data_IF_823132904950
#
_entry.id   IF_823132904950
#
_cell.length_a   1.000
_cell.length_b   1.000
_cell.length_c   1.000
_cell.angle_alpha   90.00
_cell.angle_beta   90.00
_cell.angle_gamma   90.00
#
_symmetry.space_group_name_H-M   'P 1'
#
loop_
_entity.id
_entity.type
_entity.pdbx_description
1 polymer ?
#
# COMPACT_ATOMS: atom_id res chain seq x y z
N UNK A 1 -3.25 5.55 -26.66
CA UNK A 1 -2.24 6.81 -26.26
C UNK A 1 -2.70 7.30 -24.41
N UNK A 2 -1.54 8.05 -23.73
CA UNK A 2 -1.08 8.32 -22.57
C UNK A 2 -1.92 9.45 -21.95
N UNK A 3 -2.69 9.44 -21.15
CA UNK A 3 -2.90 10.88 -20.88
C UNK A 3 -2.92 11.15 -19.40
N UNK A 4 -2.10 12.04 -18.69
CA UNK A 4 -2.80 12.98 -17.09
C UNK A 4 -3.16 13.62 -17.27
N UNK A 5 -4.61 14.28 -16.59
CA UNK A 5 -5.66 15.31 -16.36
C UNK A 5 -5.64 15.16 -14.96
N UNK A 6 -5.86 16.24 -14.62
CA UNK A 6 -5.89 16.57 -13.52
C UNK A 6 -7.46 17.26 -13.23
N UNK A 7 -8.37 16.90 -11.93
CA UNK A 7 -10.14 16.92 -12.02
C UNK A 7 -10.06 17.97 -10.55
N UNK A 8 -10.68 19.01 -10.79
CA UNK A 8 -10.66 19.53 -9.30
C UNK A 8 -12.65 19.55 -9.43
N UNK A 9 -12.74 18.70 -7.57
CA UNK A 9 -14.07 18.92 -7.71
C UNK A 9 -15.01 19.59 -7.80
N UNK A 10 -16.69 18.91 -8.30
CA UNK A 10 -17.27 19.55 -8.73
C UNK A 10 -18.38 19.46 -7.76
N UNK A 11 -19.71 19.71 -8.08
CA UNK A 11 -21.39 19.85 -7.29
C UNK A 11 -21.42 18.26 -7.06
N UNK A 12 -21.09 17.22 -8.16
CA UNK A 12 -21.52 16.34 -9.06
C UNK A 12 -20.20 15.44 -8.77
N UNK A 13 -19.31 15.58 -7.98
CA UNK A 13 -17.81 14.64 -7.91
C UNK A 13 -18.22 14.38 -6.83
N UNK A 14 -17.55 12.69 -6.80
CA UNK A 14 -17.71 11.87 -5.38
C UNK A 14 -16.16 12.28 -5.05
N UNK A 15 -15.50 13.00 -5.25
CA UNK A 15 -14.18 13.10 -5.20
C UNK A 15 -13.91 14.56 -4.04
N UNK A 16 -13.64 15.18 -3.34
CA UNK A 16 -12.99 15.98 -2.32
C UNK A 16 -12.65 16.94 -2.44
N UNK A 17 -11.43 16.27 -3.06
CA UNK A 17 -10.47 16.85 -3.27
C UNK A 17 -9.85 16.90 -4.66
N UNK A 18 -9.13 17.52 -5.72
CA UNK A 18 -8.40 16.95 -6.51
C UNK A 18 -8.03 15.80 -6.78
N UNK A 19 -7.86 15.31 -8.00
CA UNK A 19 -7.89 14.25 -8.79
C UNK A 19 -7.23 13.60 -9.81
N UNK A 20 -6.08 13.32 -9.70
CA UNK A 20 -5.30 12.99 -10.94
C UNK A 20 -5.65 11.62 -11.63
N UNK A 21 -6.18 12.18 -12.42
CA UNK A 21 -6.85 10.75 -13.84
C UNK A 21 -5.48 10.14 -14.86
N UNK A 22 -4.91 9.49 -14.27
CA UNK A 22 -3.42 8.64 -15.79
C UNK A 22 -4.41 7.71 -16.48
N UNK A 23 -4.54 7.93 -17.90
CA UNK A 23 -5.10 7.11 -18.58
C UNK A 23 -4.11 6.48 -19.87
N UNK A 24 -4.40 4.85 -20.17
CA UNK A 24 -3.71 4.36 -21.37
C UNK A 24 -5.42 3.97 -22.27
N UNK A 25 -5.28 4.94 -22.87
CA UNK A 25 -6.63 4.84 -23.45
C UNK A 25 -6.72 3.42 -24.84
N UNK A 26 -5.84 3.20 -24.96
CA UNK A 26 -5.77 2.04 -26.25
C UNK A 26 -5.79 0.47 -25.64
N UNK A 27 -5.81 0.37 -24.16
CA UNK A 27 -6.15 -0.56 -22.97
C UNK A 27 -6.95 -0.57 -22.29
N UNK A 28 -8.20 0.87 -22.69
CA UNK A 28 -9.09 0.76 -21.81
C UNK A 28 -8.38 0.83 -20.18
N UNK A 29 -7.73 1.66 -19.90
CA UNK A 29 -6.85 1.19 -18.38
C UNK A 29 -6.73 2.61 -17.39
N UNK A 30 -7.03 2.67 -16.41
CA UNK A 30 -7.23 4.01 -15.87
C UNK A 30 -6.76 3.89 -14.18
N UNK A 31 -5.95 5.05 -13.66
CA UNK A 31 -5.77 4.97 -12.26
C UNK A 31 -6.40 6.39 -11.45
N UNK A 32 -6.45 6.29 -10.53
CA UNK A 32 -7.06 8.12 -9.75
C UNK A 32 -6.19 8.35 -8.76
N UNK A 33 -5.28 9.17 -8.51
CA UNK A 33 -5.03 9.31 -7.75
C UNK A 33 -4.84 10.93 -6.78
N UNK A 34 -4.77 10.96 -5.53
CA UNK A 34 -5.35 11.82 -4.86
C UNK A 34 -4.25 12.53 -3.89
N UNK A 35 -3.57 13.43 -4.51
CA UNK A 35 -2.52 13.86 -3.67
C UNK A 35 -3.08 14.73 -2.16
N UNK A 36 -3.93 15.02 -2.23
CA UNK A 36 -4.08 15.45 -0.87
C UNK A 36 -4.71 14.85 -0.22
N UNK A 37 -5.05 13.62 -0.12
CA UNK A 37 -5.32 12.24 0.58
C UNK A 37 -4.57 11.76 0.53
N UNK A 38 -3.09 11.67 0.99
CA UNK A 38 -2.07 10.98 1.44
C UNK A 38 -1.87 10.29 0.16
N UNK A 39 -1.59 10.54 -0.65
CA UNK A 39 -1.09 10.32 -2.48
C UNK A 39 -1.98 9.12 -2.77
N UNK A 40 -3.24 8.72 -2.40
CA UNK A 40 -3.59 7.54 -2.65
C UNK A 40 -3.87 6.99 -3.91
N UNK A 41 -4.00 6.16 -4.41
CA UNK A 41 -4.63 5.60 -5.18
C UNK A 41 -6.07 4.64 -4.97
N UNK A 42 -6.80 5.33 -5.28
CA UNK A 42 -8.41 4.75 -4.88
C UNK A 42 -8.85 4.34 -5.90
N UNK A 43 -8.77 4.17 -7.25
CA UNK A 43 -9.13 3.39 -8.14
C UNK A 43 -8.21 2.51 -9.37
N UNK A 44 -8.39 1.64 -9.60
CA UNK A 44 -7.55 1.19 -10.58
C UNK A 44 -8.85 0.62 -11.42
N UNK A 45 -8.71 1.31 -12.84
CA UNK A 45 -10.23 0.74 -13.80
C UNK A 45 -9.36 0.20 -14.78
N UNK A 46 -9.45 -0.96 -15.50
CA UNK A 46 -9.22 -2.00 -16.46
C UNK A 46 -10.24 -2.86 -17.41
N UNK A 47 -10.38 -2.37 -18.15
CA UNK A 47 -11.60 -2.56 -19.39
C UNK A 47 -13.10 -2.94 -18.56
N UNK A 48 -13.04 -1.84 -17.89
CA UNK A 48 -14.03 -1.19 -17.52
C UNK A 48 -14.63 -1.61 -16.19
N UNK A 49 -13.96 -2.59 -15.55
CA UNK A 49 -13.86 -2.98 -14.34
C UNK A 49 -12.57 -3.12 -13.14
N UNK A 50 -13.03 -2.11 -11.80
CA UNK A 50 -12.37 -1.64 -11.13
C UNK A 50 -11.78 -2.83 -10.13
N UNK A 51 -10.50 -2.51 -10.27
CA UNK A 51 -9.34 -3.76 -9.76
C UNK A 51 -8.98 -3.04 -8.23
N UNK A 52 -9.43 -1.85 -7.49
CA UNK A 52 -9.60 -1.10 -6.51
C UNK A 52 -11.19 -1.74 -5.87
N UNK A 53 -10.40 -2.00 -4.48
CA UNK A 53 -12.23 -1.57 -3.89
C UNK A 53 -12.19 -0.05 -2.80
N UNK A 54 -13.28 0.36 -3.10
CA UNK A 54 -13.24 1.47 -1.89
C UNK A 54 -14.58 2.11 -1.59
N UNK A 55 -14.51 1.53 -0.07
CA UNK A 55 -15.86 2.10 0.73
C UNK A 55 -15.90 4.02 0.65
N UNK A 56 -16.43 3.99 -0.36
CA UNK A 56 -17.38 5.70 -0.34
C UNK A 56 -17.86 6.40 0.80
N UNK A 57 -18.47 5.96 1.43
CA UNK A 57 -19.14 6.39 2.40
C UNK A 57 -17.82 6.54 3.47
N UNK A 58 -17.53 5.69 3.65
CA UNK A 58 -16.18 6.04 4.87
C UNK A 58 -15.04 7.32 3.80
N UNK A 59 -14.91 7.19 2.47
CA UNK A 59 -13.93 8.03 2.32
C UNK A 59 -14.25 9.73 2.00
N UNK A 60 -15.99 9.39 1.92
CA UNK A 60 -16.54 11.12 2.17
C UNK A 60 -16.15 11.43 3.60
N UNK A 61 -16.68 10.99 4.41
CA UNK A 61 -16.13 10.85 6.14
C UNK A 61 -14.83 11.43 6.35
N UNK A 62 -14.58 12.70 6.44
CA UNK A 62 -13.17 13.35 6.44
C UNK A 62 -12.46 12.98 7.99
N UNK A 63 -13.35 12.31 9.33
CA UNK A 63 -13.03 11.73 10.50
C UNK A 63 -12.83 10.19 10.28
N UNK A 64 -13.10 9.64 9.51
CA UNK A 64 -12.62 8.27 9.35
C UNK A 64 -11.64 7.78 8.66
N UNK A 65 -10.53 6.52 9.01
CA UNK A 65 -9.88 6.41 7.73
C UNK A 65 -10.03 5.51 6.44
N UNK A 66 -9.78 5.85 5.52
CA UNK A 66 -10.58 5.59 4.01
C UNK A 66 -9.99 3.87 4.59
N UNK A 67 -10.84 3.15 3.91
CA UNK A 67 -10.91 1.83 3.85
C UNK A 67 -11.23 1.39 2.10
N UNK A 68 -9.98 1.14 1.73
CA UNK A 68 -10.18 0.72 0.09
C UNK A 68 -9.07 1.59 -0.90
N UNK A 69 -8.74 1.46 -2.16
CA UNK A 69 -7.78 1.83 -2.68
C UNK A 69 -6.36 0.87 -2.68
N UNK A 70 -5.56 1.91 -2.76
CA UNK A 70 -4.30 1.79 -1.89
C UNK A 70 -3.68 2.65 -1.28
N UNK A 71 -3.66 2.77 0.12
CA UNK A 71 -3.10 3.57 1.11
C UNK A 71 -1.43 3.52 0.79
N UNK A 72 -0.40 4.04 1.31
CA UNK A 72 0.76 4.14 1.61
C UNK A 72 1.18 4.18 3.25
N UNK A 73 1.90 3.44 3.66
CA UNK A 73 2.18 3.07 4.79
C UNK A 73 4.00 3.46 4.86
N UNK A 74 4.36 4.55 5.83
CA UNK A 74 5.35 5.18 6.42
C UNK A 74 5.18 6.01 7.30
N UNK A 75 6.01 6.25 8.13
CA UNK A 75 7.33 5.17 8.31
C UNK A 75 7.20 4.07 9.02
N UNK A 76 6.20 3.27 9.85
CA UNK A 76 5.48 2.22 9.85
C UNK A 76 4.55 1.19 9.25
N UNK A 77 4.90 0.15 9.50
CA UNK A 77 3.46 -0.89 8.73
C UNK A 77 2.84 -1.69 9.74
N UNK A 78 1.67 -1.11 10.25
CA UNK A 78 0.91 -2.13 11.12
C UNK A 78 1.15 -1.00 12.49
N UNK A 79 0.77 -1.80 13.60
CA UNK A 79 0.70 -0.92 15.01
C UNK A 79 2.00 -1.00 15.65
N UNK A 80 2.46 -0.10 16.52
CA UNK A 80 3.46 -0.37 17.76
C UNK A 80 2.19 -0.40 19.09
N UNK A 81 2.93 -1.66 20.14
CA UNK A 81 2.26 -1.36 21.55
C UNK A 81 2.03 -0.01 21.87
N UNK A 82 0.37 0.12 22.18
CA UNK A 82 0.02 1.40 22.71
C UNK A 82 0.68 2.56 22.02
N UNK A 83 0.85 2.73 20.89
CA UNK A 83 1.06 3.59 19.51
C UNK A 83 2.83 4.13 20.14
N UNK A 84 3.50 3.48 20.82
CA UNK A 84 4.85 4.23 21.25
C UNK A 84 6.10 3.46 20.71
N UNK A 85 6.81 4.09 20.47
CA UNK A 85 8.26 3.50 19.87
C UNK A 85 9.34 4.33 20.98
N UNK A 86 10.96 4.07 21.06
CA UNK A 86 11.93 4.23 21.79
C UNK A 86 12.90 4.98 20.92
N UNK A 87 13.35 5.84 20.33
CA UNK A 87 14.65 6.16 19.79
C UNK A 87 15.35 6.88 20.93
N UNK A 88 16.61 6.62 21.24
CA UNK A 88 17.94 6.85 21.88
C UNK A 88 17.60 7.95 23.44
N UNK A 89 16.08 6.60 24.02
CA UNK A 89 15.62 6.91 24.88
C UNK A 89 14.70 7.63 25.30
N UNK A 90 14.22 8.05 24.63
CA UNK A 90 12.69 9.07 24.09
C UNK A 90 11.51 8.42 23.67
N UNK A 91 10.97 8.90 24.37
CA UNK A 91 10.03 8.10 24.08
C UNK A 91 8.53 8.90 22.62
N UNK A 92 8.47 8.48 21.45
CA UNK A 92 7.45 8.84 20.48
C UNK A 92 5.93 8.68 20.43
N UNK A 93 5.18 8.82 20.30
CA UNK A 93 3.96 8.58 19.87
C UNK A 93 3.76 8.20 18.24
N UNK A 94 3.31 7.57 17.36
CA UNK A 94 3.23 7.01 16.22
C UNK A 94 1.72 6.19 16.16
N UNK A 95 0.68 6.82 15.71
CA UNK A 95 -0.65 6.02 15.32
C UNK A 95 -0.40 4.72 14.21
N UNK A 96 -0.70 3.45 13.95
CA UNK A 96 -1.02 2.98 12.89
C UNK A 96 -0.84 2.76 11.73
N UNK A 97 0.14 2.37 11.29
CA UNK A 97 0.66 3.06 9.65
C UNK A 97 1.46 3.96 9.52
N UNK A 98 1.52 4.32 10.83
CA UNK A 98 2.48 6.17 10.30
C UNK A 98 1.59 7.05 9.89
N UNK A 99 1.98 8.19 9.19
CA UNK A 99 1.62 9.62 8.70
C UNK A 99 1.46 10.06 7.75
N UNK A 100 2.32 8.70 6.66
CA UNK A 100 2.17 9.31 5.08
C UNK A 100 1.16 9.38 4.58
N UNK A 101 0.28 8.65 4.92
CA UNK A 101 -1.29 8.29 4.23
C UNK A 101 -2.18 9.42 4.54
N UNK A 102 -2.21 9.93 6.07
CA UNK A 102 -3.13 11.15 6.31
C UNK A 102 -2.46 12.63 6.00
N UNK A 103 -0.90 12.64 5.13
CA UNK A 103 -0.23 13.95 4.68
C UNK A 103 -0.81 14.32 3.00
N UNK A 104 -0.96 15.55 3.00
CA UNK A 104 -0.84 16.12 1.80
C UNK A 104 0.76 16.18 0.79
N UNK A 105 0.54 15.05 0.12
CA UNK A 105 1.60 15.21 -0.99
C UNK A 105 1.59 16.27 -2.19
N UNK A 106 2.76 16.65 -2.63
CA UNK A 106 3.25 17.54 -3.67
C UNK A 106 3.55 16.91 -5.00
N UNK A 107 2.80 17.36 -5.96
CA UNK A 107 2.82 16.50 -7.62
C UNK A 107 4.02 17.50 -8.04
N UNK A 108 5.01 16.54 -8.31
CA UNK A 108 6.45 16.90 -8.96
C UNK A 108 7.01 16.76 -10.32
N UNK A 109 6.21 15.60 -11.21
CA UNK A 109 6.23 15.30 -12.26
C UNK A 109 4.96 14.51 -12.95
N UNK A 110 5.10 14.45 -13.79
CA UNK A 110 3.62 13.52 -14.91
C UNK A 110 4.35 13.37 -15.82
N UNK A 111 4.23 11.85 -17.01
CA UNK A 111 4.90 11.30 -17.71
C UNK A 111 4.20 10.89 -18.53
N UNK A 112 3.72 10.79 -20.09
CA UNK A 112 3.05 10.41 -21.18
C UNK A 112 3.87 9.47 -21.87
N UNK A 113 5.21 9.37 -22.15
CA UNK A 113 5.74 9.00 -23.45
C UNK A 113 5.47 7.35 -23.55
N UNK A 114 5.93 6.34 -22.36
CA UNK A 114 5.67 5.18 -22.04
C UNK A 114 5.27 4.60 -21.00
N UNK A 115 3.77 5.07 -21.35
CA UNK A 115 2.46 4.91 -19.91
C UNK A 115 2.38 6.23 -19.92
N UNK A 116 1.78 6.14 -18.90
CA UNK A 116 0.95 7.72 -18.28
C UNK A 116 1.69 7.40 -16.37
N UNK A 117 2.41 8.50 -16.01
CA UNK A 117 2.63 8.49 -14.65
C UNK A 117 2.51 9.83 -14.05
N UNK A 118 2.55 9.64 -12.92
CA UNK A 118 2.97 11.01 -11.75
C UNK A 118 3.53 10.69 -10.80
N UNK A 119 4.47 11.61 -10.34
CA UNK A 119 5.60 11.49 -8.78
C UNK A 119 5.16 12.49 -7.97
N UNK A 120 4.93 11.66 -7.04
CA UNK A 120 4.36 12.58 -5.72
C UNK A 120 5.70 12.87 -4.89
N UNK A 121 5.66 13.52 -3.94
CA UNK A 121 6.53 13.70 -3.08
C UNK A 121 6.26 14.60 -1.40
N UNK A 122 6.74 13.80 -0.63
CA UNK A 122 6.57 14.29 1.06
C UNK A 122 7.73 14.62 1.70
N UNK A 123 7.86 15.51 1.91
CA UNK A 123 9.20 16.07 2.69
C UNK A 123 9.08 16.01 4.07
N UNK A 124 9.97 15.57 5.22
CA UNK A 124 9.52 16.24 6.67
C UNK A 124 8.88 17.34 6.92
N UNK A 125 8.37 17.62 8.08
CA UNK A 125 7.34 18.91 9.20
C UNK A 125 7.81 19.02 9.84
N UNK A 126 7.65 20.55 10.75
CA UNK A 126 7.61 20.22 12.08
C UNK A 126 6.80 19.06 12.97
N UNK A 127 5.49 18.45 12.37
CA UNK A 127 4.39 17.97 12.79
C UNK A 127 4.78 16.28 12.98
N UNK A 128 5.65 15.95 11.43
CA UNK A 128 6.49 14.89 11.59
C UNK A 128 7.44 14.86 12.11
N UNK A 129 8.69 15.36 12.21
CA UNK A 129 9.48 15.80 13.13
C UNK A 129 8.95 15.85 15.05
N UNK A 130 8.10 16.05 15.16
CA UNK A 130 7.47 15.82 16.60
C UNK A 130 7.16 14.34 17.24
N UNK A 131 7.07 13.64 16.15
CA UNK A 131 6.77 12.18 16.50
C UNK A 131 7.41 11.15 15.61
N UNK A 132 8.25 11.44 14.35
CA UNK A 132 9.46 10.24 13.95
C UNK A 132 10.36 11.62 13.62
N UNK A 133 11.73 11.52 14.73
CA UNK A 133 12.66 12.71 14.76
C UNK A 133 13.93 12.64 14.05
N UNK A 134 13.33 11.99 12.38
CA UNK A 134 14.63 12.27 11.16
C UNK A 134 14.07 13.12 10.27
N UNK A 135 14.89 13.88 9.46
CA UNK A 135 14.66 14.27 8.24
C UNK A 135 14.60 13.64 7.08
N UNK A 136 13.37 13.52 5.91
CA UNK A 136 13.26 12.73 5.01
C UNK A 136 12.67 13.36 3.97
N UNK A 137 12.74 12.76 2.40
CA UNK A 137 12.58 13.06 1.57
C UNK A 137 11.54 11.88 1.15
N UNK A 138 10.28 11.98 0.16
CA UNK A 138 9.74 10.61 0.07
C UNK A 138 9.28 10.90 -1.79
N UNK A 139 9.75 9.98 -2.20
CA UNK A 139 9.28 10.28 -3.60
C UNK A 139 7.97 8.79 -3.74
N UNK A 140 6.73 8.96 -4.61
CA UNK A 140 6.31 7.82 -5.51
C UNK A 140 5.61 8.19 -6.54
N UNK A 141 6.48 7.37 -8.06
CA UNK A 141 5.89 7.27 -9.20
C UNK A 141 4.85 6.53 -9.46
N UNK A 142 3.42 6.86 -9.82
CA UNK A 142 2.74 5.63 -10.02
C UNK A 142 2.52 5.39 -11.54
N UNK A 143 2.62 4.86 -12.15
CA UNK A 143 2.65 4.20 -13.66
C UNK A 143 1.48 3.36 -14.14
N UNK A 144 0.56 3.64 -14.81
CA UNK A 144 0.07 2.95 -16.07
C UNK A 144 0.24 2.39 -16.79
N UNK A 145 0.30 1.42 -17.33
CA UNK A 145 0.29 0.90 -18.84
C UNK A 145 0.26 -0.49 -19.28
N UNK A 146 -1.52 -0.55 -19.91
CA UNK A 146 -1.80 -1.98 -20.17
C UNK A 146 -2.23 -2.33 -19.08
N UNK A 147 -2.37 -3.34 -18.95
CA UNK A 147 -3.14 -4.09 -17.73
C UNK A 147 -1.67 -3.96 -16.35
N UNK A 148 -1.14 -3.31 -16.26
CA UNK A 148 -0.24 -3.21 -15.49
C UNK A 148 0.07 -1.84 -14.87
N UNK A 149 0.38 -2.26 -13.35
CA UNK A 149 0.32 -1.19 -12.45
C UNK A 149 1.90 -0.84 -11.85
N UNK A 150 2.85 0.17 -12.06
CA UNK A 150 3.99 0.23 -11.34
C UNK A 150 3.92 1.51 -10.33
N UNK A 151 4.73 0.61 -9.59
CA UNK A 151 4.50 2.12 -8.16
C UNK A 151 6.15 1.77 -7.79
N UNK A 152 6.84 2.97 -8.25
CA UNK A 152 8.28 3.22 -8.02
C UNK A 152 8.29 4.16 -6.49
N UNK A 153 9.49 3.47 -5.81
CA UNK A 153 9.44 4.29 -4.24
C UNK A 153 10.56 4.73 -4.40
N UNK A 154 11.19 6.08 -3.62
CA UNK A 154 12.24 6.79 -3.60
C UNK A 154 12.70 7.03 -2.00
N UNK A 155 13.17 6.58 -1.00
CA UNK A 155 13.28 7.04 0.31
C UNK A 155 14.73 8.06 0.59
N UNK A 156 14.89 9.08 1.00
CA UNK A 156 15.97 9.80 1.26
C UNK A 156 16.08 10.03 2.88
N UNK A 157 16.96 9.90 3.28
CA UNK A 157 17.74 9.96 4.42
C UNK A 157 17.97 11.18 4.49
N UNK A 158 17.82 12.88 4.73
CA UNK A 158 17.86 13.87 4.85
C UNK A 158 18.52 14.37 6.28
N UNK A 159 18.99 13.57 7.66
CA UNK A 159 19.05 13.49 8.79
C UNK A 159 20.39 13.14 8.69
N UNK A 160 21.24 13.81 9.64
CA UNK A 160 22.92 13.54 10.13
C UNK A 160 23.23 12.18 10.85
N UNK A 161 22.27 11.10 10.71
CA UNK A 161 22.28 9.64 11.43
C UNK A 161 21.46 9.06 10.78
N UNK A 162 21.44 7.39 10.73
CA UNK A 162 20.78 6.68 10.69
C UNK A 162 19.53 6.96 10.82
N UNK A 163 18.68 6.59 9.81
CA UNK A 163 16.90 6.69 9.92
C UNK A 163 16.05 5.45 9.58
N UNK A 164 16.06 5.07 10.98
CA UNK A 164 15.12 3.62 10.78
C UNK A 164 13.54 3.65 10.39
N UNK A 165 12.93 3.11 9.31
CA UNK A 165 11.55 3.33 9.24
C UNK A 165 11.31 1.48 8.35
N UNK A 166 10.01 1.58 8.51
CA UNK A 166 9.27 0.27 7.34
C UNK A 166 8.16 0.73 6.70
N UNK A 167 8.58 0.51 5.08
CA UNK A 167 7.27 1.01 4.26
C UNK A 167 6.82 0.07 3.75
N UNK A 168 5.13 0.40 2.99
CA UNK A 168 4.68 -0.78 2.18
C UNK A 168 3.14 -0.07 2.08
N UNK A 169 2.33 -0.72 1.25
CA UNK A 169 0.80 -0.86 1.09
C UNK A 169 -0.31 -1.63 1.41
N UNK A 170 -0.78 -1.02 1.33
CA UNK A 170 -2.26 -1.70 2.04
C UNK A 170 -3.49 -1.88 0.61
N UNK A 171 -3.30 -2.33 -0.43
CA UNK A 171 -4.20 -2.53 -1.54
C UNK A 171 -5.53 -3.00 -0.90
N UNK A 172 -6.32 -2.65 -1.33
CA UNK A 172 -8.02 -3.28 -1.03
C UNK A 172 -8.36 -3.90 -2.96
N UNK A 173 -8.39 -5.37 -2.44
CA UNK A 173 -9.11 -5.88 -3.63
C UNK A 173 -10.68 -6.28 -3.54
N UNK A 174 -11.62 -6.11 -4.37
CA UNK A 174 -12.90 -6.39 -4.34
C UNK A 174 -13.35 -8.15 -4.43
N UNK A 175 -13.92 -8.25 -4.31
CA UNK A 175 -14.07 -9.80 -4.18
C UNK A 175 -15.43 -10.35 -3.94
N UNK A 176 -16.74 -10.58 -4.89
CA UNK A 176 -18.03 -11.23 -4.71
C UNK A 176 -18.14 -12.30 -3.95
N UNK A 177 -17.08 -13.59 -3.86
CA UNK A 177 -16.95 -14.72 -3.21
C UNK A 177 -15.67 -15.15 -3.12
N UNK A 178 -15.54 -15.09 -1.71
CA UNK A 178 -14.20 -15.48 -1.34
C UNK A 178 -13.87 -16.63 -1.29
N UNK A 179 -14.82 -17.84 -1.13
CA UNK A 179 -14.90 -19.05 -1.53
C UNK A 179 -14.29 -19.51 -2.99
N UNK A 180 -14.06 -18.58 -3.92
CA UNK A 180 -13.94 -18.92 -5.34
C UNK A 180 -12.26 -18.07 -5.48
N UNK A 181 -11.66 -17.47 -4.64
CA UNK A 181 -10.65 -17.03 -4.78
C UNK A 181 -9.55 -18.33 -4.06
N UNK A 182 -8.51 -18.04 -5.26
CA UNK A 182 -7.42 -19.27 -4.84
C UNK A 182 -5.73 -18.49 -4.87
N UNK A 183 -4.82 -18.75 -4.48
CA UNK A 183 -4.18 -17.89 -3.57
C UNK A 183 -2.46 -18.73 -4.02
N UNK A 184 -1.58 -17.95 -4.69
CA UNK A 184 -0.13 -18.18 -3.93
C UNK A 184 0.64 -17.79 -3.71
N UNK A 185 0.64 -17.58 -2.37
CA UNK A 185 1.63 -16.53 -1.49
C UNK A 185 3.01 -17.07 -1.29
N UNK A 186 4.43 -17.13 -1.64
CA UNK A 186 5.58 -17.68 -1.13
C UNK A 186 6.01 -17.61 0.13
N UNK A 187 5.11 -18.18 0.61
CA UNK A 187 5.37 -18.58 2.20
C UNK A 187 4.89 -19.91 2.83
N UNK A 188 5.58 -20.37 3.46
CA UNK A 188 5.03 -22.22 4.35
C UNK A 188 4.39 -21.61 5.77
N UNK A 189 4.35 -20.61 6.12
CA UNK A 189 4.06 -20.56 7.80
C UNK A 189 3.07 -19.13 7.89
N UNK A 190 2.40 -18.65 8.06
CA UNK A 190 1.73 -17.57 8.58
C UNK A 190 1.71 -17.19 10.42
N UNK A 191 1.75 -16.03 10.75
CA UNK A 191 1.74 -15.62 11.94
C UNK A 191 -0.38 -15.50 11.85
N UNK A 192 -0.70 -15.98 12.57
CA UNK A 192 -2.34 -16.14 12.76
C UNK A 192 -3.10 -15.21 13.74
N UNK A 193 -1.86 -14.55 15.12
CA UNK A 193 -2.49 -14.45 15.98
C UNK A 193 -0.98 -13.17 16.24
N UNK A 194 -1.49 -12.02 15.92
CA UNK A 194 -0.50 -10.48 15.95
C UNK A 194 0.05 -10.57 17.87
N UNK A 195 -0.89 -10.61 18.59
CA UNK A 195 -0.22 -10.46 20.03
C UNK A 195 0.37 -11.98 20.71
N UNK A 196 -0.39 -12.85 20.17
CA UNK A 196 0.52 -14.03 20.58
C UNK A 196 1.95 -14.69 20.06
N UNK A 197 1.65 -14.10 18.69
CA UNK A 197 2.66 -14.35 17.45
C UNK A 197 2.45 -15.83 16.81
N UNK A 198 1.81 -16.34 17.24
CA UNK A 198 1.11 -17.77 17.18
C UNK A 198 0.98 -17.88 15.56
N UNK A 199 2.24 -18.84 15.42
CA UNK A 199 2.91 -19.40 13.45
C UNK A 199 2.09 -20.81 13.56
N UNK A 200 1.69 -20.77 12.14
CA UNK A 200 1.02 -22.14 11.75
C UNK A 200 1.58 -22.17 10.70
N UNK A 201 1.23 -23.74 10.10
CA UNK A 201 1.73 -23.91 8.40
C UNK A 201 0.68 -23.46 7.53
N UNK A 202 1.46 -23.18 6.59
CA UNK A 202 0.35 -22.11 5.36
C UNK A 202 0.18 -23.28 4.24
N UNK A 203 -0.85 -23.67 3.83
CA UNK A 203 -1.25 -24.21 2.22
C UNK A 203 -1.93 -23.64 1.44
N UNK A 204 -1.41 -22.09 1.11
CA UNK A 204 -2.29 -21.59 0.11
C UNK A 204 -3.86 -21.29 0.58
N UNK A 205 -4.48 -21.42 1.78
CA UNK A 205 -6.03 -21.64 2.03
C UNK A 205 -6.36 -20.87 2.93
N UNK A 206 -7.46 -19.89 3.32
CA UNK A 206 -7.79 -19.61 4.57
C UNK A 206 -9.04 -19.67 5.02
N UNK A 207 -9.64 -19.62 6.29
CA UNK A 207 -10.92 -19.57 6.25
C UNK A 207 -11.75 -19.04 6.74
N UNK A 208 -12.57 -18.56 5.55
CA UNK A 208 -13.26 -17.03 4.98
C UNK A 208 -14.60 -17.14 6.07
N UNK A 209 -15.07 -18.22 7.08
CA UNK A 209 -15.83 -18.38 7.94
C UNK A 209 -15.42 -17.70 9.65
N UNK A 210 -14.59 -17.19 9.62
CA UNK A 210 -13.99 -16.68 10.67
C UNK A 210 -14.62 -14.98 10.87
N UNK A 211 -14.33 -14.44 11.37
CA UNK A 211 -15.04 -12.92 11.31
C UNK A 211 -13.87 -12.13 11.23
N UNK A 212 -12.79 -12.35 11.17
CA UNK A 212 -11.48 -11.28 10.88
C UNK A 212 -10.70 -12.42 10.32
N UNK A 213 -9.53 -12.44 9.39
CA UNK A 213 -8.19 -12.57 8.86
C UNK A 213 -7.16 -11.83 9.16
N UNK A 214 -6.61 -11.49 10.00
CA UNK A 214 -5.07 -10.84 9.50
C UNK A 214 -4.00 -11.71 10.19
N UNK A 215 -3.11 -12.02 8.65
CA UNK A 215 -2.60 -12.90 8.96
C UNK A 215 -1.44 -12.09 8.43
N UNK A 216 0.02 -12.47 8.61
CA UNK A 216 1.30 -12.25 8.70
C UNK A 216 2.31 -13.42 8.44
N UNK A 217 2.84 -13.15 6.80
CA UNK A 217 3.67 -13.60 6.16
C UNK A 217 5.29 -13.07 6.47
N UNK A 218 6.01 -13.31 7.39
CA UNK A 218 7.22 -12.96 7.96
C UNK A 218 8.83 -13.55 7.35
N UNK A 219 8.04 -15.06 6.68
CA UNK A 219 9.36 -15.97 6.10
C UNK A 219 8.73 -16.06 4.76
N UNK A 220 9.31 -15.10 4.12
CA UNK A 220 8.86 -14.99 2.34
C UNK A 220 9.63 -15.89 1.79
N UNK A 221 9.40 -16.54 0.67
CA UNK A 221 10.58 -17.52 0.00
C UNK A 221 10.33 -17.68 -1.79
N UNK A 222 9.90 -15.80 -2.07
CA UNK A 222 9.92 -15.30 -3.22
C UNK A 222 9.18 -14.17 -2.88
N UNK A 223 9.06 -13.07 -4.09
CA UNK A 223 8.73 -12.06 -4.17
C UNK A 223 7.77 -11.60 -5.06
N UNK A 224 6.62 -12.91 -5.52
CA UNK A 224 5.84 -12.69 -5.97
C UNK A 224 4.69 -13.74 -5.72
N UNK A 225 3.36 -13.02 -5.10
CA UNK A 225 2.38 -13.20 -4.92
C UNK A 225 1.11 -13.37 -5.97
N UNK A 226 0.25 -14.56 -6.09
CA UNK A 226 -0.40 -15.00 -7.09
C UNK A 226 -2.05 -14.74 -6.09
N UNK A 227 -3.29 -14.01 -6.75
CA UNK A 227 -4.45 -14.48 -6.44
C UNK A 227 -5.48 -14.28 -7.42
N UNK A 228 -6.07 -15.73 -7.56
CA UNK A 228 -7.10 -16.27 -9.11
C UNK A 228 -8.65 -16.24 -8.12
N UNK A 229 -9.35 -15.07 -9.14
CA UNK A 229 -10.87 -15.06 -8.63
C UNK A 229 -11.13 -15.94 -9.87
N UNK A 230 -11.63 -16.95 -9.60
CA UNK A 230 -12.85 -18.21 -10.28
C UNK A 230 -13.43 -17.30 -10.60
N UNK A 231 -14.71 -16.30 -9.67
CA UNK A 231 -15.79 -15.57 -10.08
C UNK A 231 -15.42 -14.21 -11.20
N UNK A 232 -14.38 -13.73 -10.79
CA UNK A 232 -14.16 -12.78 -11.40
C UNK A 232 -13.22 -12.99 -12.69
N UNK A 233 -13.68 -13.94 -12.84
CA UNK A 233 -12.07 -14.46 -14.00
C UNK A 233 -11.10 -14.04 -14.42
N UNK A 234 -10.28 -13.62 -13.50
CA UNK A 234 -8.99 -13.02 -13.28
C UNK A 234 -8.09 -13.32 -12.58
N UNK A 235 -7.00 -13.29 -12.78
CA UNK A 235 -5.60 -13.57 -12.13
C UNK A 235 -5.24 -12.09 -11.67
N UNK A 236 -4.96 -11.67 -10.66
CA UNK A 236 -4.10 -10.45 -9.81
C UNK A 236 -2.44 -11.13 -9.71
N UNK A 237 -1.61 -10.38 -10.15
CA UNK A 237 -0.52 -11.05 -9.49
C UNK A 237 0.26 -9.87 -8.95
N UNK A 238 0.87 -10.05 -7.80
CA UNK A 238 1.73 -8.88 -6.75
C UNK A 238 3.43 -9.40 -7.22
N UNK A 239 4.26 -8.31 -8.03
CA UNK A 239 5.77 -8.78 -7.50
C UNK A 239 6.32 -7.51 -7.17
N UNK A 240 6.94 -7.25 -6.07
CA UNK A 240 7.69 -6.72 -5.39
C UNK A 240 9.09 -6.89 -4.92
N UNK A 241 10.55 -5.66 -4.58
CA UNK A 241 11.58 -6.04 -4.31
C UNK A 241 11.59 -6.77 -2.35
N UNK A 242 12.94 -7.79 -2.70
CA UNK A 242 13.15 -8.47 -1.34
C UNK A 242 12.78 -7.45 -0.31
N UNK A 243 12.91 -6.41 -0.22
CA UNK A 243 12.70 -5.28 0.67
C UNK A 243 11.66 -5.39 1.72
N UNK A 244 10.64 -5.85 0.68
CA UNK A 244 9.40 -6.02 1.15
C UNK A 244 9.05 -7.67 1.58
N UNK A 245 9.72 -7.61 2.66
CA UNK A 245 10.05 -9.00 3.70
C UNK A 245 9.21 -9.45 4.29
N UNK A 246 7.72 -9.20 4.11
CA UNK A 246 6.88 -9.52 4.76
C UNK A 246 5.43 -9.16 3.59
N UNK A 247 4.49 -10.00 4.13
CA UNK A 247 3.07 -10.02 3.53
C UNK A 247 2.02 -10.39 4.69
N UNK A 248 0.68 -9.38 4.53
CA UNK A 248 -0.19 -9.24 5.25
C UNK A 248 -1.50 -9.68 4.71
N UNK A 249 -1.82 -10.77 5.15
CA UNK A 249 -3.30 -11.24 4.50
C UNK A 249 -4.52 -10.25 5.06
N UNK A 250 -5.50 -9.65 4.79
CA UNK A 250 -6.21 -8.67 6.31
C UNK A 250 -8.04 -8.91 5.25
N UNK A 251 -8.93 -9.70 6.14
CA UNK A 251 -10.19 -9.47 5.30
C UNK A 251 -11.48 -9.44 6.62
N UNK A 252 -12.55 -9.06 6.38
CA UNK A 252 -13.30 -9.28 7.16
C UNK A 252 -14.64 -10.14 6.47
N UNK A 253 -15.19 -10.92 7.10
CA UNK A 253 -16.44 -11.86 6.65
C UNK A 253 -17.32 -11.46 6.13
N UNK A 254 -18.09 -10.49 6.68
CA UNK A 254 -19.20 -9.81 5.82
C UNK A 254 -18.75 -9.01 4.99
N UNK A 255 -17.77 -8.08 4.47
CA UNK A 255 -17.13 -7.52 3.60
C UNK A 255 -16.45 -7.89 1.84
N UNK A 256 -17.03 -7.32 1.53
CA UNK A 256 -16.59 -7.55 0.01
C UNK A 256 -14.71 -7.66 -0.54
N UNK A 257 -14.56 -7.55 -0.07
CA UNK A 257 -12.08 -7.47 -0.09
C UNK A 257 -11.82 -8.05 0.64
N UNK A 258 -10.48 -7.99 -0.12
CA UNK A 258 -9.34 -8.87 0.69
C UNK A 258 -7.97 -7.91 0.37
N UNK A 259 -6.96 -7.45 1.44
CA UNK A 259 -5.70 -7.17 1.12
C UNK A 259 -4.70 -8.15 1.24
N UNK A 260 -3.68 -7.56 0.15
CA UNK A 260 -2.37 -8.50 0.20
C UNK A 260 -1.39 -7.30 0.06
N UNK A 261 -1.16 -7.04 1.04
CA UNK A 261 -0.30 -6.28 1.65
C UNK A 261 1.50 -6.13 1.22
N UNK A 262 2.27 -5.79 0.80
CA UNK A 262 3.56 -6.02 0.76
C UNK A 262 3.94 -5.15 1.11
N UNK A 263 4.67 -5.47 3.18
CA UNK A 263 5.72 -4.39 4.19
C UNK A 263 7.01 -4.80 4.50
N UNK A 264 7.93 -3.84 4.29
CA UNK A 264 8.90 -3.81 4.19
C UNK A 264 9.72 -4.65 6.00
N UNK A 265 8.72 -4.41 6.61
CA UNK A 265 8.66 -4.94 8.16
C UNK A 265 7.53 -5.68 8.72
N UNK A 266 7.48 -6.33 9.76
CA UNK A 266 6.32 -6.73 10.31
C UNK A 266 5.62 -5.75 11.16
N UNK A 267 5.00 -5.97 12.16
CA UNK A 267 4.14 -4.80 13.12
C UNK A 267 5.62 -4.63 14.46
N UNK A 268 5.59 -3.63 15.02
CA UNK A 268 6.19 -3.52 15.99
C UNK A 268 7.90 -2.88 15.31
N UNK A 269 8.01 -3.33 14.43
CA UNK A 269 9.23 -3.06 13.60
C UNK A 269 10.88 -2.16 14.78
N UNK A 270 9.82 -1.27 14.76
CA UNK A 270 10.64 0.08 15.27
C UNK A 270 11.13 -0.49 16.60
N UNK A 271 10.41 -1.25 17.54
CA UNK A 271 10.79 -1.36 18.55
C UNK A 271 11.85 -2.52 18.37
N UNK A 272 11.18 -3.99 17.59
CA UNK A 272 12.15 -5.08 17.76
C UNK A 272 13.44 -4.84 16.99
N UNK A 273 13.77 -4.30 15.38
CA UNK A 273 14.51 -3.82 14.91
C UNK A 273 14.19 -5.05 13.54
N UNK A 274 13.23 -5.97 13.80
CA UNK A 274 12.97 -7.04 12.89
C UNK A 274 12.75 -6.62 11.53
N UNK A 275 13.42 -6.89 10.31
CA UNK A 275 13.19 -6.24 9.23
C UNK A 275 13.23 -5.29 9.20
N UNK A 276 14.00 -4.12 10.30
CA UNK A 276 13.44 -2.96 9.93
C UNK A 276 14.48 -1.98 8.65
N UNK A 277 14.27 -0.72 7.93
CA UNK A 277 14.93 -0.46 7.06
C UNK A 277 16.51 0.37 7.51
N UNK A 278 17.07 0.47 7.23
CA UNK A 278 17.70 1.61 7.83
C UNK A 278 18.62 2.54 6.36
N UNK A 279 18.77 3.71 6.78
CA UNK A 279 19.41 4.27 5.75
C UNK A 279 20.06 5.48 5.91
N UNK A 280 21.46 5.54 5.78
CA UNK A 280 22.72 6.09 6.22
C UNK A 280 22.46 7.76 6.31
N UNK A 281 22.84 8.71 6.71
CA UNK A 281 22.73 10.42 6.31
C UNK A 281 23.14 10.43 4.56
N UNK A 282 22.15 10.90 4.07
CA UNK A 282 22.12 11.52 2.35
C UNK A 282 21.93 10.19 1.58
N UNK A 283 22.07 8.76 2.45
CA UNK A 283 21.19 7.52 1.22
C UNK A 283 20.21 7.79 0.92
N UNK A 284 19.76 7.32 -0.50
CA UNK A 284 18.36 7.28 -1.27
C UNK A 284 18.42 5.66 -1.45
N UNK A 285 16.86 4.68 -1.04
CA UNK A 285 16.80 3.37 -1.32
C UNK A 285 15.62 3.41 -2.14
N UNK A 286 15.96 2.91 -3.55
CA UNK A 286 14.20 2.66 -4.23
C UNK A 286 13.94 1.73 -4.53
N UNK A 287 12.54 1.34 -4.16
CA UNK A 287 11.79 0.09 -4.16
C UNK A 287 10.89 0.11 -5.00
N UNK A 288 10.33 -1.19 -5.90
CA UNK A 288 9.56 -1.21 -6.57
C UNK A 288 8.41 -2.05 -6.31
N UNK A 289 7.11 -1.88 -6.25
CA UNK A 289 5.84 -2.98 -6.28
C UNK A 289 5.05 -2.85 -8.02
N UNK A 290 4.75 -4.19 -8.31
CA UNK A 290 3.97 -4.15 -9.56
C UNK A 290 2.67 -4.97 -9.32
N UNK A 291 1.56 -4.25 -10.14
CA UNK A 291 0.50 -5.24 -9.96
C UNK A 291 0.12 -5.59 -11.44
N UNK A 292 0.18 -6.96 -11.45
CA UNK A 292 -0.69 -7.29 -13.09
C UNK A 292 -2.25 -7.83 -12.80
N UNK A 293 -2.82 -7.23 -13.88
CA UNK A 293 -4.18 -8.29 -13.67
C UNK A 293 -4.29 -8.67 -15.19
N UNK A 294 -4.98 -9.79 -15.21
CA UNK A 294 -5.00 -10.79 -16.51
C UNK A 294 -6.60 -11.75 -16.48
N UNK A 295 -7.08 -11.86 -17.80
CA UNK A 295 -8.18 -12.72 -17.52
C UNK A 295 -7.30 -13.99 -16.83
N UNK A 296 -8.16 -15.24 -16.81
CA UNK A 296 -8.04 -16.25 -16.43
C UNK A 296 -8.03 -17.55 -17.86
N UNK A 297 -7.61 -18.14 -18.11
CA UNK A 297 -7.37 -19.13 -19.57
C UNK A 297 -8.50 -19.52 -19.25
#
# INVERSE_FOLDING_TARGET
>A
MYTVNSQLPDANSAYQTPVYWLKDSDADSSIAVLPDRGGILTEWIHQGKNIFYLDWERYQDPKMSIRGGNPILFPICGNLPDNHYTEKGISYNLGQHGFARNMVWTVTDTETEDGASITLSLGHTPETLAVYPFEFDLRYTYKIKGNVLVIDTAFTNLSDRPMPFSAGFHPYFPVADKSKLQFEIPAKTAIVDQKTQTKKPFNNSFDFDVAEIDWCFDELTGTTAIVTDQAAQTKLTLQYDKEYSTLVFWTLKDKDFYCLEPWSAPRNAMNTGNHLLFLAPGETRSLRFIMTIEPID
#
